data_IF_082189739493
#
_entry.id   IF_082189739493
#
_cell.length_a   1.000
_cell.length_b   1.000
_cell.length_c   1.000
_cell.angle_alpha   90.00
_cell.angle_beta   90.00
_cell.angle_gamma   90.00
#
_symmetry.space_group_name_H-M   'P 1'
#
loop_
_entity.id
_entity.type
_entity.pdbx_description
1 polymer ?
#
# COMPACT_ATOMS: atom_id res chain seq x y z
N UNK A 1 10.04 5.22 13.95
CA UNK A 1 10.56 5.90 12.44
C UNK A 1 9.88 6.62 12.29
N UNK A 2 10.21 7.96 11.40
CA UNK A 2 9.24 9.34 11.64
C UNK A 2 8.93 9.29 9.80
N UNK A 3 7.84 8.72 9.49
CA UNK A 3 7.70 8.92 8.06
C UNK A 3 7.50 10.84 7.95
N UNK A 4 7.84 10.89 6.61
CA UNK A 4 8.51 11.93 6.23
C UNK A 4 6.74 12.61 5.43
N UNK A 5 6.07 13.04 6.14
CA UNK A 5 4.82 14.06 6.43
C UNK A 5 4.25 14.74 5.04
N UNK A 6 5.19 14.89 4.00
CA UNK A 6 4.86 15.51 3.38
C UNK A 6 5.55 14.81 1.87
N UNK A 7 4.74 15.36 0.56
CA UNK A 7 5.07 14.21 -0.83
C UNK A 7 6.70 15.08 -0.91
N UNK A 8 7.20 16.17 -0.50
CA UNK A 8 8.63 16.71 -0.99
C UNK A 8 9.29 15.50 -0.37
N UNK A 9 9.04 15.50 0.97
CA UNK A 9 9.95 14.56 2.63
C UNK A 9 10.18 12.98 1.92
N UNK A 10 8.76 12.44 1.00
CA UNK A 10 8.96 11.29 0.69
C UNK A 10 9.80 11.04 -0.27
N UNK A 11 9.44 11.47 -1.80
CA UNK A 11 10.23 12.32 -2.55
C UNK A 11 11.93 12.33 -2.40
N UNK A 12 12.29 12.76 -1.32
CA UNK A 12 13.28 13.41 -1.05
C UNK A 12 14.06 11.78 -0.32
N UNK A 13 13.08 11.00 0.37
CA UNK A 13 13.44 9.84 0.96
C UNK A 13 13.60 8.93 -0.42
N UNK A 14 13.32 8.57 -1.38
CA UNK A 14 13.15 7.96 -2.30
C UNK A 14 14.71 7.60 -3.25
N UNK A 15 14.73 6.63 -3.58
CA UNK A 15 16.67 6.45 -4.80
C UNK A 15 15.71 7.35 -6.16
N UNK A 16 17.20 7.96 -6.36
CA UNK A 16 17.01 8.79 -7.40
C UNK A 16 16.20 8.22 -8.79
N UNK A 17 16.44 6.55 -8.66
CA UNK A 17 15.52 6.10 -9.95
C UNK A 17 14.00 6.00 -9.89
N UNK A 18 13.70 5.64 -8.41
CA UNK A 18 12.21 5.99 -8.18
C UNK A 18 11.73 6.96 -7.76
N UNK A 19 12.52 8.08 -8.17
CA UNK A 19 11.53 9.33 -7.98
C UNK A 19 10.96 9.93 -9.43
N UNK A 20 11.17 9.45 -10.55
CA UNK A 20 10.43 9.70 -11.60
C UNK A 20 8.74 8.83 -11.37
N UNK A 21 8.85 7.91 -11.06
CA UNK A 21 8.13 6.72 -10.96
C UNK A 21 6.74 7.33 -10.21
N UNK A 22 7.22 7.97 -8.67
CA UNK A 22 7.08 8.73 -7.59
C UNK A 22 5.93 9.87 -8.62
N UNK A 23 6.66 10.55 -8.52
CA UNK A 23 5.75 12.19 -9.20
C UNK A 23 5.61 11.86 -10.79
N UNK A 24 4.98 10.91 -11.44
CA UNK A 24 4.38 9.92 -12.17
C UNK A 24 3.17 9.67 -11.62
N UNK A 25 3.24 8.59 -11.03
CA UNK A 25 1.70 8.43 -10.29
C UNK A 25 1.06 9.10 -9.15
N UNK A 26 1.99 9.69 -8.51
CA UNK A 26 1.32 11.23 -7.58
C UNK A 26 0.34 12.19 -8.68
N UNK A 27 1.03 12.50 -9.72
CA UNK A 27 0.69 13.24 -11.07
C UNK A 27 -0.62 13.06 -11.34
N UNK A 28 -0.65 11.67 -11.85
CA UNK A 28 -1.45 11.46 -12.32
C UNK A 28 -3.07 10.36 -11.52
N UNK A 29 -2.85 10.02 -10.28
CA UNK A 29 -3.99 10.09 -9.23
C UNK A 29 -5.17 10.61 -9.12
N UNK A 30 -6.06 10.61 -8.50
CA UNK A 30 -7.27 10.90 -8.43
C UNK A 30 -6.71 11.66 -7.53
N UNK A 31 -7.46 12.82 -6.94
CA UNK A 31 -6.90 14.07 -5.69
C UNK A 31 -6.95 12.68 -4.65
N UNK A 32 -8.37 11.98 -4.45
CA UNK A 32 -8.60 11.73 -3.09
C UNK A 32 -7.78 9.75 -2.97
N UNK A 33 -7.24 9.60 -3.40
CA UNK A 33 -6.07 8.36 -3.48
C UNK A 33 -5.03 9.15 -3.39
N UNK A 34 -4.27 10.26 -3.76
CA UNK A 34 -2.91 11.01 -3.39
C UNK A 34 -2.42 10.47 -2.22
N UNK A 35 -3.39 10.80 -1.21
CA UNK A 35 -2.61 10.24 0.60
C UNK A 35 -2.23 8.69 0.46
N UNK A 36 -2.83 7.77 -0.13
CA UNK A 36 -2.46 6.51 -0.08
C UNK A 36 -1.59 6.27 -0.52
N UNK A 37 -1.68 6.47 -1.93
CA UNK A 37 -0.35 6.53 -2.81
C UNK A 37 0.79 7.31 -2.02
N UNK A 38 0.96 8.26 -1.47
CA UNK A 38 2.15 8.59 -1.18
C UNK A 38 2.80 7.67 0.15
N UNK A 39 1.48 7.23 1.22
CA UNK A 39 1.80 6.78 2.46
C UNK A 39 2.87 5.09 2.02
N UNK A 40 2.15 4.86 0.75
CA UNK A 40 2.73 3.58 0.39
C UNK A 40 4.64 3.79 0.06
N UNK A 41 4.56 4.88 -1.00
CA UNK A 41 6.09 5.21 -1.38
C UNK A 41 6.74 5.78 0.29
N UNK A 42 6.12 5.89 1.00
CA UNK A 42 7.23 6.31 2.29
C UNK A 42 7.59 4.82 2.52
N UNK A 43 7.27 3.62 2.52
CA UNK A 43 7.29 2.67 3.14
C UNK A 43 8.82 1.99 2.53
N UNK A 44 9.49 1.36 3.18
CA UNK A 44 10.87 0.56 2.87
C UNK A 44 10.41 -0.06 1.88
N UNK A 45 11.21 -0.13 0.77
CA UNK A 45 11.25 -1.08 -0.55
C UNK A 45 10.77 -2.91 -0.41
N UNK A 46 10.81 -3.10 0.47
CA UNK A 46 10.78 -4.63 1.20
C UNK A 46 9.40 -4.96 1.09
N UNK A 47 8.87 -4.16 2.15
CA UNK A 47 7.50 -3.81 2.24
C UNK A 47 6.78 -3.53 1.45
N UNK A 48 6.71 -2.70 0.58
CA UNK A 48 6.20 -2.82 -0.99
C UNK A 48 6.67 -4.10 -2.11
N UNK A 49 7.31 -4.43 -1.97
CA UNK A 49 7.80 -5.67 -2.82
C UNK A 49 6.83 -7.39 -1.89
N UNK A 50 6.80 -6.77 -0.51
CA UNK A 50 5.81 -7.85 -0.09
C UNK A 50 4.02 -7.37 -0.32
N UNK A 51 3.69 -6.40 -0.18
CA UNK A 51 2.63 -5.92 -0.83
C UNK A 51 2.24 -6.41 -2.17
N UNK A 52 3.21 -5.89 -3.17
CA UNK A 52 2.46 -6.46 -4.42
C UNK A 52 2.96 -8.23 -4.49
N UNK A 53 3.76 -8.62 -4.44
CA UNK A 53 3.70 -10.00 -4.07
C UNK A 53 1.91 -10.66 -3.56
N UNK A 54 1.56 -10.22 -2.50
CA UNK A 54 0.36 -10.93 -1.84
C UNK A 54 -0.64 -10.14 -3.16
N UNK A 55 -0.32 -8.87 -3.30
CA UNK A 55 -1.42 -8.48 -4.27
C UNK A 55 -1.75 -9.55 -5.37
N UNK A 56 -0.44 -9.89 -5.97
CA UNK A 56 -0.24 -10.76 -7.37
C UNK A 56 -0.84 -12.55 -6.55
N UNK A 57 -0.73 -12.65 -5.59
CA UNK A 57 -1.09 -13.28 -5.08
C UNK A 57 -2.75 -14.21 -5.23
N UNK A 58 -3.36 -12.70 -4.67
CA UNK A 58 -4.81 -12.77 -4.50
C UNK A 58 -5.27 -12.56 -5.91
N UNK A 59 -4.45 -12.30 -6.50
CA UNK A 59 -5.22 -11.72 -8.22
C UNK A 59 -5.21 -13.55 -8.65
N UNK A 60 -4.41 -13.54 -8.13
CA UNK A 60 -4.44 -15.36 -8.93
C UNK A 60 -5.56 -16.25 -8.29
N UNK A 61 -6.09 -15.47 -7.45
CA UNK A 61 -6.96 -16.97 -6.66
C UNK A 61 -6.63 -17.49 -5.44
N UNK A 62 -5.05 -17.39 -5.30
CA UNK A 62 -4.50 -18.07 -3.84
C UNK A 62 -5.05 -16.84 -3.03
N UNK A 63 -5.62 -17.75 -1.97
CA UNK A 63 -5.78 -17.12 -0.61
C UNK A 63 -5.69 -18.02 0.41
N UNK A 64 -4.27 -18.99 -0.07
CA UNK A 64 -3.14 -19.13 1.58
C UNK A 64 -2.52 -18.56 2.06
N UNK A 65 -2.92 -18.60 3.44
CA UNK A 65 -2.92 -17.95 4.58
C UNK A 65 -3.70 -16.24 5.06
N UNK A 66 -4.57 -16.62 3.80
CA UNK A 66 -5.97 -15.39 4.13
C UNK A 66 -6.73 -15.77 5.07
N UNK A 67 -6.84 -15.36 6.40
CA UNK A 67 -7.79 -15.47 7.52
C UNK A 67 -9.12 -14.54 7.57
N UNK A 68 -10.40 -15.02 6.40
CA UNK A 68 -11.10 -13.95 6.72
C UNK A 68 -11.94 -13.89 7.87
N UNK A 69 -11.81 -12.21 8.24
CA UNK A 69 -12.57 -11.64 9.56
C UNK A 69 -13.72 -12.57 9.50
N UNK A 70 -13.47 -13.51 11.43
CA UNK A 70 -14.91 -14.01 11.88
C UNK A 70 -16.01 -13.02 11.61
N UNK A 71 -17.14 -13.24 10.56
CA UNK A 71 -18.22 -12.38 9.96
C UNK A 71 -18.50 -12.69 11.29
N UNK A 72 -19.36 -11.64 11.98
CA UNK A 72 -19.76 -11.32 13.27
C UNK A 72 -21.58 -11.91 13.43
N UNK A 73 -21.48 -12.96 13.14
CA UNK A 73 -22.65 -14.03 13.74
C UNK A 73 -23.45 -13.32 14.93
N UNK A 74 -23.56 -12.14 15.49
CA UNK A 74 -24.60 -12.15 16.58
C UNK A 74 -25.77 -13.15 16.11
N UNK A 75 -25.78 -13.75 16.62
CA UNK A 75 -26.72 -15.29 16.30
C UNK A 75 -27.32 -16.59 17.16
N UNK A 76 -27.75 -16.03 18.57
CA UNK A 76 -28.96 -16.37 19.33
C UNK A 76 -28.81 -18.32 19.09
N UNK A 77 -28.49 -18.92 20.17
CA UNK A 77 -29.70 -20.28 19.96
C UNK A 77 -28.39 -21.32 21.38
N UNK A 78 -28.89 -21.68 22.15
CA UNK A 78 -30.28 -21.57 22.67
C UNK A 78 -29.95 -22.14 24.33
#
# INVERSE_FOLDING_TARGET
>A
MDLPGTLDGIRASLPREQRAAFDREVGSAPLLDVPLIAARWGLPQEARDEDDALADQLRTGDFTGFTAPEDGRAGSGG
#
